data_IF_908219819155
#
_entry.id   IF_908219819155
#
_cell.length_a   1.000
_cell.length_b   1.000
_cell.length_c   1.000
_cell.angle_alpha   90.00
_cell.angle_beta   90.00
_cell.angle_gamma   90.00
#
_symmetry.space_group_name_H-M   'P 1'
#
loop_
_entity.id
_entity.type
_entity.pdbx_description
1 polymer ?
#
# COMPACT_ATOMS: atom_id res chain seq x y z
N UNK A 1 -18.00 5.25 -0.80
CA UNK A 1 -17.26 4.12 -1.27
C UNK A 1 -17.81 3.25 -1.62
N UNK A 2 -17.64 2.65 -2.67
CA UNK A 2 -18.31 1.38 -3.09
C UNK A 2 -17.78 0.23 -2.93
N UNK A 3 -18.36 -0.44 -1.82
CA UNK A 3 -17.57 -2.32 -2.01
C UNK A 3 -18.45 -3.27 -3.41
N UNK A 4 -17.09 -3.86 -3.52
CA UNK A 4 -17.72 -4.67 -5.20
C UNK A 4 -17.56 -5.83 -4.01
N UNK A 5 -18.58 -6.76 -4.04
CA UNK A 5 -18.54 -8.30 -3.98
C UNK A 5 -18.78 -9.15 -5.14
N UNK A 6 -18.11 -10.20 -5.33
CA UNK A 6 -17.67 -11.10 -6.63
C UNK A 6 -18.05 -12.08 -6.23
N UNK A 7 -18.27 -13.17 -6.95
CA UNK A 7 -18.01 -14.65 -6.35
C UNK A 7 -17.76 -15.33 -7.32
N UNK A 8 -16.24 -15.71 -6.85
CA UNK A 8 -14.96 -15.95 -8.03
C UNK A 8 -14.55 -17.56 -7.52
N UNK A 9 -14.12 -17.95 -8.23
CA UNK A 9 -12.87 -19.09 -7.74
C UNK A 9 -11.63 -18.95 -7.58
N UNK A 10 -11.31 -19.58 -6.27
CA UNK A 10 -10.02 -19.19 -5.59
C UNK A 10 -9.28 -20.54 -6.19
N UNK A 11 -8.46 -20.36 -7.02
CA UNK A 11 -7.93 -20.83 -8.20
C UNK A 11 -6.57 -21.77 -7.19
N UNK A 12 -5.79 -20.40 -6.50
CA UNK A 12 -4.49 -20.99 -6.11
C UNK A 12 -3.80 -19.77 -5.24
N UNK A 13 -2.75 -20.12 -3.92
CA UNK A 13 -1.91 -19.45 -3.68
C UNK A 13 -0.51 -19.51 -4.15
N UNK A 14 0.14 -18.68 -4.29
CA UNK A 14 1.63 -18.78 -4.63
C UNK A 14 2.67 -17.97 -3.38
N UNK A 15 3.33 -18.68 -2.50
CA UNK A 15 4.23 -17.71 -2.40
C UNK A 15 5.26 -16.92 -3.21
N UNK A 16 6.02 -16.30 -2.87
CA UNK A 16 6.58 -15.16 -3.66
C UNK A 16 7.48 -14.85 -3.08
N UNK A 17 8.68 -14.85 -2.29
CA UNK A 17 9.52 -14.07 -1.48
C UNK A 17 9.38 -13.62 -0.07
N UNK A 18 8.48 -12.42 0.18
CA UNK A 18 8.45 -11.97 0.79
C UNK A 18 6.50 -11.52 1.04
N UNK A 19 6.10 -11.66 -0.31
CA UNK A 19 4.88 -11.54 -0.61
C UNK A 19 4.17 -12.84 -1.22
N UNK A 20 2.51 -13.10 -1.13
CA UNK A 20 1.66 -14.27 -1.34
C UNK A 20 0.96 -13.22 -2.26
N UNK A 21 1.13 -14.38 -3.78
CA UNK A 21 0.20 -14.25 -5.03
C UNK A 21 -1.00 -14.92 -4.37
N UNK A 22 -2.24 -14.18 -4.66
CA UNK A 22 -3.82 -15.09 -4.73
C UNK A 22 -4.00 -14.68 -6.21
N UNK A 23 -4.33 -15.59 -6.60
CA UNK A 23 -5.23 -15.74 -7.87
C UNK A 23 -6.67 -16.21 -7.88
N UNK A 24 -7.47 -15.46 -8.26
CA UNK A 24 -9.10 -15.58 -8.44
C UNK A 24 -9.44 -15.65 -10.04
N UNK A 25 -9.89 -16.86 -10.01
CA UNK A 25 -10.90 -16.97 -11.49
C UNK A 25 -12.89 -16.36 -11.45
N UNK A 26 -13.22 -15.39 -12.12
CA UNK A 26 -14.32 -14.94 -12.01
C UNK A 26 -14.76 -15.79 -13.16
N UNK A 27 -15.97 -16.67 -13.22
CA UNK A 27 -16.55 -17.66 -14.59
C UNK A 27 -17.84 -16.72 -14.48
N UNK A 28 -17.66 -16.82 -16.06
CA UNK A 28 -18.69 -15.73 -16.80
C UNK A 28 -18.15 -14.52 -17.87
N UNK A 29 -19.15 -14.30 -18.67
CA UNK A 29 -18.85 -13.19 -19.90
C UNK A 29 -19.24 -12.05 -18.78
N UNK A 30 -19.97 -11.79 -17.90
CA UNK A 30 -19.73 -10.33 -17.44
C UNK A 30 -19.61 -10.22 -16.19
N UNK A 31 -18.00 -9.37 -16.38
CA UNK A 31 -17.80 -8.93 -15.07
C UNK A 31 -18.61 -8.06 -14.49
N UNK A 32 -19.27 -8.03 -13.09
CA UNK A 32 -19.73 -7.37 -12.37
C UNK A 32 -19.00 -6.17 -11.78
N UNK A 33 -19.23 -4.95 -11.31
CA UNK A 33 -18.50 -3.49 -11.59
C UNK A 33 -16.99 -3.40 -12.54
N UNK A 34 -16.55 -4.07 -13.55
CA UNK A 34 -16.05 -4.23 -14.46
C UNK A 34 -15.22 -3.16 -14.37
N UNK A 35 -15.72 -1.37 -14.57
CA UNK A 35 -14.57 -0.38 -14.43
C UNK A 35 -14.41 0.00 -13.43
N UNK A 36 -15.27 -0.16 -12.21
CA UNK A 36 -14.62 -0.51 -10.48
C UNK A 36 -13.05 -1.04 -10.52
N UNK A 37 -13.52 -2.23 -10.83
CA UNK A 37 -12.27 -3.06 -11.15
C UNK A 37 -10.85 -3.08 -11.70
N UNK A 38 -11.58 -2.48 -12.77
CA UNK A 38 -10.30 -2.30 -13.85
C UNK A 38 -9.37 -0.58 -12.99
N UNK A 39 -10.22 0.27 -12.76
CA UNK A 39 -10.00 1.43 -12.01
C UNK A 39 -8.78 0.42 -10.59
N UNK A 40 -9.49 -0.34 -9.80
CA UNK A 40 -8.65 -0.86 -8.98
C UNK A 40 -7.48 -1.35 -8.90
N UNK A 41 -7.10 -2.17 -10.75
CA UNK A 41 -6.58 -2.92 -10.53
C UNK A 41 -4.36 -1.86 -10.71
N UNK A 42 -3.62 -2.42 -10.29
CA UNK A 42 -2.37 -1.38 -10.10
C UNK A 42 -2.96 -0.81 -8.47
N UNK A 43 -4.12 -0.47 -7.83
CA UNK A 43 -4.07 0.21 -6.88
C UNK A 43 -3.95 -1.03 -5.70
N UNK A 44 -3.76 -0.13 -4.06
CA UNK A 44 -4.34 -1.07 -3.14
C UNK A 44 -5.70 -1.27 -3.00
N UNK A 45 -6.26 -2.42 -2.56
CA UNK A 45 -7.55 -2.59 -2.06
C UNK A 45 -7.23 -3.30 -0.45
N UNK A 46 -8.26 -3.29 0.16
CA UNK A 46 -8.78 -4.08 1.29
C UNK A 46 -9.77 -5.24 0.60
N UNK A 47 -9.05 -6.79 0.82
CA UNK A 47 -9.91 -7.79 0.23
C UNK A 47 -10.48 -8.52 1.54
N UNK A 48 -11.82 -9.16 1.55
CA UNK A 48 -12.19 -9.98 2.29
C UNK A 48 -13.11 -10.88 1.55
N UNK A 49 -12.25 -12.23 2.19
CA UNK A 49 -13.12 -13.41 1.82
C UNK A 49 -14.10 -14.09 2.69
N UNK A 50 -15.46 -13.64 2.21
CA UNK A 50 -16.39 -14.21 3.63
C UNK A 50 -16.56 -15.58 4.29
N UNK A 51 -16.28 -16.59 3.11
CA UNK A 51 -15.93 -18.06 3.68
C UNK A 51 -14.71 -18.67 4.16
N UNK A 52 -13.76 -17.33 4.82
CA UNK A 52 -13.13 -17.22 5.44
C UNK A 52 -13.23 -16.76 6.90
N UNK A 53 -12.65 -17.49 8.00
CA UNK A 53 -12.12 -16.74 9.13
C UNK A 53 -11.05 -15.72 9.10
N UNK A 54 -10.59 -15.05 7.94
CA UNK A 54 -9.53 -14.40 8.26
C UNK A 54 -9.95 -12.78 7.92
N UNK A 55 -9.94 -12.01 8.72
CA UNK A 55 -10.54 -10.47 8.73
C UNK A 55 -10.08 -9.88 7.74
N UNK A 56 -10.37 -8.56 7.06
CA UNK A 56 -9.94 -7.86 6.28
C UNK A 56 -8.39 -7.90 5.97
N UNK A 57 -7.64 -8.19 4.52
CA UNK A 57 -6.27 -8.32 4.08
C UNK A 57 -6.50 -7.10 3.38
N UNK A 58 -4.99 -6.12 3.77
CA UNK A 58 -4.35 -4.96 2.63
C UNK A 58 -3.96 -5.90 1.53
N UNK A 59 -4.48 -5.48 0.05
CA UNK A 59 -3.31 -6.31 -0.95
C UNK A 59 -3.57 -5.29 -2.24
N UNK A 60 -2.32 -5.39 -2.55
CA UNK A 60 -1.85 -4.85 -3.77
C UNK A 60 -3.05 -5.49 -5.30
N UNK A 61 -3.53 -4.93 -5.69
CA UNK A 61 -4.53 -5.64 -7.22
C UNK A 61 -3.75 -5.28 -8.37
N UNK A 62 -2.62 -6.40 -8.24
CA UNK A 62 -1.14 -6.01 -9.37
C UNK A 62 -1.91 -6.08 -10.59
N UNK A 63 -3.41 -7.26 -10.76
CA UNK A 63 -3.49 -7.33 -12.42
C UNK A 63 -4.93 -7.68 -12.55
N UNK A 64 -5.37 -7.05 -13.66
CA UNK A 64 -6.97 -7.71 -14.03
C UNK A 64 -6.57 -8.67 -15.57
N UNK A 65 -7.08 -9.81 -15.66
CA UNK A 65 -6.94 -10.26 -17.15
C UNK A 65 -8.21 -10.59 -17.58
N UNK A 66 -9.16 -9.86 -18.74
CA UNK A 66 -10.32 -10.38 -19.17
C UNK A 66 -9.71 -11.56 -20.51
N UNK A 67 -10.21 -12.93 -20.34
CA UNK A 67 -9.85 -13.67 -21.44
C UNK A 67 -11.77 -13.74 -21.62
N UNK A 68 -11.99 -14.08 -23.07
CA UNK A 68 -13.10 -14.61 -23.32
C UNK A 68 -14.05 -15.76 -22.80
N UNK A 69 -13.31 -16.48 -21.46
CA UNK A 69 -14.25 -17.61 -20.63
C UNK A 69 -14.05 -17.06 -19.51
N UNK A 70 -12.85 -16.33 -18.95
CA UNK A 70 -12.79 -16.20 -17.39
C UNK A 70 -12.12 -14.58 -17.29
N UNK A 71 -12.23 -14.27 -15.90
CA UNK A 71 -11.47 -13.16 -15.57
C UNK A 71 -10.46 -13.44 -14.80
N UNK A 72 -8.90 -13.27 -15.00
CA UNK A 72 -8.34 -13.45 -13.84
C UNK A 72 -7.88 -12.54 -12.69
N UNK A 73 -7.96 -12.43 -11.79
CA UNK A 73 -7.70 -11.46 -10.89
C UNK A 73 -6.56 -12.12 -9.92
N UNK A 74 -5.42 -11.25 -9.71
CA UNK A 74 -3.86 -11.20 -8.97
C UNK A 74 -3.94 -10.08 -7.99
N UNK A 75 -3.78 -10.83 -6.36
CA UNK A 75 -3.40 -9.52 -5.80
C UNK A 75 -1.95 -10.21 -5.43
N UNK A 76 -1.40 -9.24 -4.57
CA UNK A 76 -0.36 -9.72 -3.84
C UNK A 76 -0.38 -8.82 -2.60
N UNK A 77 -0.18 -10.16 -1.50
CA UNK A 77 -0.63 -9.58 0.07
C UNK A 77 1.04 -9.99 0.82
N UNK A 78 0.92 -9.07 1.70
CA UNK A 78 1.83 -9.47 2.65
C UNK A 78 2.38 -10.81 3.57
N UNK A 79 2.69 -11.34 3.43
CA UNK A 79 2.83 -13.38 3.73
C UNK A 79 2.66 -12.88 5.56
N UNK A 80 0.99 -12.53 5.75
CA UNK A 80 0.81 -12.84 7.22
C UNK A 80 0.29 -14.08 7.85
N UNK A 81 0.65 -14.04 9.24
CA UNK A 81 -0.32 -15.66 9.38
C UNK A 81 -1.26 -16.08 9.63
N UNK A 82 -2.19 -14.75 8.87
CA UNK A 82 -3.55 -15.21 8.58
C UNK A 82 -3.96 -15.50 7.62
N UNK A 83 -2.97 -15.09 6.66
CA UNK A 83 -3.57 -15.81 5.00
C UNK A 83 -2.37 -16.90 4.66
N UNK A 84 -1.94 -17.61 5.81
CA UNK A 84 -1.50 -18.59 5.33
C UNK A 84 -3.06 -19.70 5.88
N UNK A 85 -4.58 -19.28 6.76
CA UNK A 85 -5.37 -19.95 6.40
C UNK A 85 -5.74 -20.03 5.19
N UNK A 86 -6.00 -19.01 4.22
CA UNK A 86 -6.39 -18.87 2.81
C UNK A 86 -6.16 -20.22 2.07
N UNK A 87 -4.94 -20.59 2.04
CA UNK A 87 -4.50 -21.32 1.67
C UNK A 87 -5.58 -22.82 1.46
N UNK A 88 -6.23 -22.92 2.21
CA UNK A 88 -7.02 -24.17 2.77
C UNK A 88 -8.22 -24.16 1.64
N UNK A 89 -8.29 -22.57 1.71
CA UNK A 89 -9.77 -22.64 0.81
C UNK A 89 -9.40 -21.88 -1.34
N UNK A 90 -7.79 -22.75 -1.53
CA UNK A 90 -7.60 -22.67 -2.65
C UNK A 90 -8.24 -23.73 -3.05
N UNK A 91 -8.68 -23.75 -4.57
CA UNK A 91 -9.92 -24.78 -4.91
C UNK A 91 -10.90 -24.17 -5.05
N UNK A 92 -11.57 -23.75 -4.09
CA UNK A 92 -13.18 -23.48 -3.73
C UNK A 92 -13.83 -22.17 -4.16
N UNK A 93 -14.73 -22.16 -4.90
CA UNK A 93 -15.64 -20.92 -4.65
C UNK A 93 -15.58 -20.05 -3.74
N UNK A 94 -15.15 -19.15 -3.85
CA UNK A 94 -15.81 -17.98 -2.47
C UNK A 94 -16.14 -16.37 -2.87
N UNK A 95 -16.65 -15.82 -2.11
CA UNK A 95 -17.66 -14.42 -2.37
C UNK A 95 -16.36 -13.63 -1.70
N UNK A 96 -15.67 -12.86 -2.94
CA UNK A 96 -14.23 -11.79 -2.27
C UNK A 96 -15.61 -10.75 -2.48
N UNK A 97 -15.28 -9.78 -1.58
CA UNK A 97 -15.55 -8.51 -1.04
C UNK A 97 -14.40 -7.70 -1.02
N UNK A 98 -14.40 -6.71 -2.15
CA UNK A 98 -12.93 -5.88 -2.71
C UNK A 98 -13.35 -4.12 -2.20
N UNK A 99 -12.39 -3.81 -1.46
CA UNK A 99 -13.43 -2.20 -0.99
C UNK A 99 -11.25 -1.34 -1.59
N UNK A 100 -11.88 -0.24 -1.99
CA UNK A 100 -10.27 0.78 -2.55
C UNK A 100 -9.97 0.47 -1.12
N UNK A 101 -8.54 0.93 -0.95
CA UNK A 101 -7.85 1.52 0.10
C UNK A 101 -7.38 3.08 -0.03
N UNK A 102 -7.99 3.72 1.11
CA UNK A 102 -6.85 4.83 1.03
C UNK A 102 -5.26 4.94 1.28
N UNK A 103 -4.73 3.93 1.47
CA UNK A 103 -3.33 4.06 1.49
C UNK A 103 -2.67 3.62 -0.25
N UNK A 104 -1.54 4.22 0.01
CA UNK A 104 -0.49 4.10 -1.27
C UNK A 104 0.25 2.92 -1.59
N UNK A 105 0.55 3.15 -2.95
CA UNK A 105 1.06 1.56 -2.89
C UNK A 105 2.55 1.52 -2.38
N UNK A 106 3.12 3.13 -2.41
CA UNK A 106 4.26 3.14 -1.53
C UNK A 106 4.07 2.74 -0.20
N UNK A 107 3.43 3.49 0.65
CA UNK A 107 2.80 3.28 2.04
C UNK A 107 2.43 1.86 2.09
N UNK A 108 2.37 0.65 1.49
CA UNK A 108 1.87 -0.92 1.45
C UNK A 108 3.29 -1.75 1.08
N UNK A 109 4.16 -1.40 0.64
CA UNK A 109 5.57 -1.95 0.50
C UNK A 109 6.31 -1.40 1.70
N UNK A 110 5.96 -0.06 1.95
CA UNK A 110 6.98 0.27 3.31
C UNK A 110 6.09 0.07 4.35
N UNK A 111 5.11 -0.27 4.26
CA UNK A 111 4.37 -0.75 5.99
C UNK A 111 5.94 -1.68 6.95
N UNK A 112 6.56 -2.13 6.38
CA UNK A 112 7.86 -2.31 7.22
C UNK A 112 8.08 -0.94 8.52
N UNK A 113 8.47 -0.80 9.78
CA UNK A 113 8.55 0.17 10.92
C UNK A 113 9.28 0.84 10.25
N UNK A 114 8.78 2.32 9.52
CA UNK A 114 9.52 3.56 9.19
C UNK A 114 10.28 4.06 10.29
N UNK A 115 11.43 4.31 9.67
CA UNK A 115 12.73 4.61 10.83
C UNK A 115 12.17 6.21 11.42
N UNK A 116 11.32 6.47 12.36
CA UNK A 116 10.28 7.91 12.67
C UNK A 116 10.53 7.26 14.27
N UNK A 117 10.38 8.45 15.17
CA UNK A 117 9.97 8.26 16.31
C UNK A 117 8.18 8.31 16.46
N UNK A 118 7.70 7.44 17.00
CA UNK A 118 5.88 8.09 17.17
C UNK A 118 6.22 9.37 17.87
N UNK A 119 4.64 10.12 17.42
CA UNK A 119 4.85 11.51 18.58
C UNK A 119 3.21 11.48 18.66
N UNK A 120 2.42 11.75 19.73
CA UNK A 120 1.47 11.85 19.74
C UNK A 120 1.41 13.42 20.12
N UNK A 121 -0.28 13.57 19.43
CA UNK A 121 -0.43 15.29 19.49
C UNK A 121 -1.73 15.05 20.53
N UNK A 122 -1.71 15.93 21.89
CA UNK A 122 -2.16 16.30 22.74
C UNK A 122 -3.66 16.98 22.01
N UNK A 123 -4.87 16.69 23.10
CA UNK A 123 -5.97 17.35 22.63
C UNK A 123 -6.16 18.84 22.31
N UNK A 124 -5.00 19.54 23.19
CA UNK A 124 -5.14 20.87 22.65
C UNK A 124 -4.02 21.42 21.25
N UNK A 125 -3.49 20.58 20.63
CA UNK A 125 -2.63 20.74 19.75
C UNK A 125 -1.13 20.47 20.11
N UNK A 126 -0.32 20.18 20.89
CA UNK A 126 0.65 20.43 21.20
C UNK A 126 1.18 18.61 21.56
N UNK A 127 2.52 18.91 21.17
CA UNK A 127 2.93 17.52 21.24
C UNK A 127 4.06 17.32 22.23
N UNK A 128 4.04 16.36 22.98
CA UNK A 128 5.75 16.59 24.20
C UNK A 128 6.28 15.46 23.54
N UNK A 129 7.66 16.59 23.24
CA UNK A 129 8.86 15.73 22.67
C UNK A 129 9.60 14.96 23.47
N UNK A 130 10.12 13.82 23.12
CA UNK A 130 10.80 12.69 23.98
C UNK A 130 12.23 13.45 24.00
N UNK A 131 12.65 12.85 25.13
CA UNK A 131 14.15 13.11 25.77
C UNK A 131 15.10 12.76 24.35
N UNK A 132 16.15 13.94 23.66
CA UNK A 132 16.77 13.60 22.79
C UNK A 132 16.31 14.24 21.53
N UNK A 133 15.20 15.13 21.30
CA UNK A 133 14.63 15.88 20.08
C UNK A 133 14.40 17.65 20.71
N UNK A 134 15.41 18.05 20.21
CA UNK A 134 14.96 20.24 20.39
C UNK A 134 13.99 20.66 20.29
N UNK A 135 13.18 21.06 20.85
CA UNK A 135 11.88 21.91 21.05
C UNK A 135 12.11 23.20 20.13
N UNK A 136 11.26 23.58 19.56
CA UNK A 136 11.11 24.71 18.83
C UNK A 136 11.63 25.88 19.71
N UNK A 137 11.69 25.61 21.09
CA UNK A 137 12.20 27.09 22.14
C UNK A 137 13.54 26.29 22.60
N UNK A 138 13.91 25.65 22.00
CA UNK A 138 15.47 25.49 22.35
C UNK A 138 16.56 26.07 20.52
N UNK A 139 16.01 26.17 20.03
CA UNK A 139 16.38 27.07 18.79
C UNK A 139 16.61 28.15 19.24
N UNK A 140 17.70 29.10 18.85
CA UNK A 140 18.36 30.31 19.07
C UNK A 140 17.53 31.20 18.26
N UNK A 141 16.68 31.97 18.99
CA UNK A 141 15.78 33.29 18.46
C UNK A 141 16.68 34.46 17.82
N UNK A 142 18.27 34.02 17.19
CA UNK A 142 19.44 35.03 16.73
C UNK A 142 18.25 35.36 15.60
N UNK A 143 18.81 36.54 14.45
CA UNK A 143 18.39 36.50 13.38
C UNK A 143 19.60 36.02 12.82
N UNK A 144 18.81 35.11 11.56
CA UNK A 144 20.20 34.45 10.80
C UNK A 144 21.13 35.09 10.46
N UNK A 145 22.37 35.00 11.08
CA UNK A 145 23.77 35.57 10.32
C UNK A 145 23.47 35.79 9.09
N UNK A 146 23.30 36.28 8.43
CA UNK A 146 23.54 37.03 7.35
C UNK A 146 24.08 36.37 6.28
N UNK A 147 23.76 34.86 5.95
CA UNK A 147 24.29 34.10 4.79
C UNK A 147 24.97 35.11 3.89
N UNK A 148 26.28 35.22 4.14
CA UNK A 148 27.28 35.99 3.34
C UNK A 148 27.73 34.48 2.42
N UNK A 149 27.14 34.25 1.30
CA UNK A 149 27.41 33.91 0.29
C UNK A 149 28.85 34.02 -0.39
N UNK A 150 30.31 34.51 0.24
CA UNK A 150 31.17 34.36 -0.26
C UNK A 150 32.26 33.25 -0.32
N UNK A 151 31.21 32.48 -0.72
CA UNK A 151 31.84 31.26 -1.33
C UNK A 151 32.49 31.48 -2.74
N UNK A 152 33.81 31.29 -3.13
CA UNK A 152 34.58 32.05 -4.28
C UNK A 152 34.59 30.72 -5.42
N UNK A 153 33.56 29.76 -4.91
CA UNK A 153 33.76 28.30 -5.68
C UNK A 153 32.71 27.91 -6.55
N UNK A 154 31.67 29.24 -6.55
CA UNK A 154 30.68 28.79 -7.29
C UNK A 154 30.50 30.01 -8.28
N UNK A 155 31.75 30.61 -9.04
CA UNK A 155 31.44 31.61 -9.88
C UNK A 155 32.85 30.75 -10.87
N UNK A 156 33.20 30.26 -10.65
CA UNK A 156 34.58 29.68 -11.99
C UNK A 156 33.66 29.37 -13.26
N UNK A 157 33.52 30.17 -14.25
CA UNK A 157 32.94 29.75 -15.62
C UNK A 157 33.31 29.02 -16.31
N UNK A 158 34.75 28.64 -15.70
CA UNK A 158 35.23 27.92 -16.69
C UNK A 158 35.64 25.85 -16.46
N UNK A 159 34.67 25.98 -15.44
CA UNK A 159 34.21 24.29 -15.42
C UNK A 159 33.18 23.93 -16.83
N UNK A 160 32.77 24.60 -17.61
CA UNK A 160 32.27 24.60 -19.18
C UNK A 160 33.01 24.72 -20.37
N UNK A 161 33.50 23.88 -20.29
CA UNK A 161 34.71 24.11 -21.84
C UNK A 161 35.49 23.04 -21.30
N UNK A 162 35.22 21.69 -21.97
CA UNK A 162 36.24 20.77 -22.95
C UNK A 162 35.87 19.51 -22.60
#
# INVERSE_FOLDING_TARGET
MSKINLSVLFKKMQKDDKKEILEFHVQGDELQHSDELVQLAGNIALLEVKNSEVDRITAEFKTLQRDSKKTVLKFNVKGDSEIIKLYTLAGSHVDLLLEPSQMSIEEFEDMDPHEGIDYSVNNDGTVEVVEGQVSIDDLPTGEPDEVTFDDPDLSDPDLLLD
#
